data_IF_827320631972
#
_entry.id   IF_827320631972
#
_cell.length_a   1.000
_cell.length_b   1.000
_cell.length_c   1.000
_cell.angle_alpha   90.00
_cell.angle_beta   90.00
_cell.angle_gamma   90.00
#
_symmetry.space_group_name_H-M   'P 1'
#
loop_
_entity.id
_entity.type
_entity.pdbx_description
1 polymer ?
#
# COMPACT_ATOMS: atom_id res chain seq x y z
N UNK A 1 -14.44 -10.55 -16.64
CA UNK A 1 -13.65 -10.45 -16.60
C UNK A 1 -12.68 -10.09 -15.30
N UNK A 2 -11.99 -10.81 -14.51
CA UNK A 2 -11.34 -11.14 -13.62
C UNK A 2 -10.41 -10.01 -14.11
N UNK A 3 -10.51 -8.54 -13.53
CA UNK A 3 -9.09 -7.51 -14.13
C UNK A 3 -8.34 -7.97 -13.02
N UNK A 4 -7.21 -7.98 -13.70
CA UNK A 4 -6.06 -7.55 -13.19
C UNK A 4 -5.83 -6.68 -11.95
N UNK A 5 -5.86 -6.65 -11.20
CA UNK A 5 -5.82 -5.47 -9.82
C UNK A 5 -4.23 -4.97 -10.53
N UNK A 6 -4.12 -3.71 -10.62
CA UNK A 6 -2.89 -2.88 -10.71
C UNK A 6 -2.49 -2.69 -9.06
N UNK A 7 -1.41 -2.76 -8.84
CA UNK A 7 -0.92 -2.63 -7.16
C UNK A 7 0.13 -1.01 -7.80
N UNK A 8 -0.27 0.18 -7.13
CA UNK A 8 -0.22 1.54 -7.18
C UNK A 8 0.54 1.27 -5.43
N UNK A 9 2.48 2.19 -5.64
CA UNK A 9 3.15 1.71 -4.96
C UNK A 9 3.48 3.02 -4.65
N UNK A 10 3.82 3.78 -3.00
CA UNK A 10 4.62 5.00 -3.08
C UNK A 10 3.72 6.05 -3.77
N UNK A 11 2.80 6.22 -4.32
CA UNK A 11 2.02 7.47 -4.88
C UNK A 11 2.14 8.63 -4.48
N UNK A 12 2.56 9.42 -4.84
CA UNK A 12 3.07 10.89 -4.62
C UNK A 12 3.18 11.37 -6.27
N UNK A 13 1.65 12.10 -5.77
CA UNK A 13 1.90 12.83 -7.01
C UNK A 13 2.46 15.00 -6.66
N UNK A 14 3.25 15.14 -6.93
CA UNK A 14 4.23 16.13 -6.97
C UNK A 14 3.29 17.39 -7.86
N UNK A 15 2.85 18.81 -7.41
CA UNK A 15 2.64 19.68 -7.95
C UNK A 15 3.61 21.26 -8.28
N UNK A 16 4.09 21.60 -9.13
CA UNK A 16 4.63 22.83 -9.38
C UNK A 16 4.53 23.53 -8.08
N UNK A 17 5.86 24.04 -7.76
CA UNK A 17 5.96 25.18 -6.11
C UNK A 17 5.24 23.97 -5.04
N UNK A 18 5.24 22.88 -5.35
CA UNK A 18 5.39 21.81 -3.92
C UNK A 18 6.95 21.44 -3.61
N UNK A 19 6.75 21.70 -2.02
CA UNK A 19 7.96 21.42 -1.22
C UNK A 19 8.28 19.76 -1.26
N UNK A 20 8.87 19.27 -1.23
CA UNK A 20 9.52 17.78 -0.78
C UNK A 20 8.23 17.29 0.34
N UNK A 21 8.09 17.89 1.68
CA UNK A 21 7.48 17.08 2.58
C UNK A 21 5.92 17.39 2.25
N UNK A 22 5.38 18.28 1.05
CA UNK A 22 3.75 18.63 1.28
C UNK A 22 3.47 17.55 0.61
N UNK A 23 3.94 16.62 -0.56
CA UNK A 23 3.46 16.01 -1.13
C UNK A 23 3.31 14.40 -0.50
N UNK A 24 3.72 14.09 0.77
CA UNK A 24 3.72 13.07 1.88
C UNK A 24 2.32 12.99 2.27
N UNK A 25 1.68 14.41 2.55
CA UNK A 25 0.38 15.27 3.05
C UNK A 25 -0.94 15.01 1.97
N UNK A 26 -0.51 14.62 0.81
CA UNK A 26 -1.85 14.74 -0.06
C UNK A 26 -2.33 13.45 0.33
N UNK A 27 -3.99 13.36 -0.07
CA UNK A 27 -4.25 12.82 0.18
C UNK A 27 -4.41 11.65 -0.78
N UNK A 28 -3.74 10.18 -0.43
CA UNK A 28 -3.59 8.68 -0.42
C UNK A 28 -2.09 9.11 -1.35
N UNK A 29 -1.19 9.83 -0.37
CA UNK A 29 0.06 9.83 -0.11
C UNK A 29 0.34 8.99 1.13
N UNK A 30 1.77 8.81 1.06
CA UNK A 30 2.17 7.85 2.62
C UNK A 30 1.80 8.28 3.80
N UNK A 31 1.88 8.96 3.63
CA UNK A 31 1.13 9.48 5.98
C UNK A 31 -0.21 9.87 5.67
N UNK A 32 -1.11 10.78 4.82
CA UNK A 32 -2.44 9.95 4.18
C UNK A 32 -3.13 8.76 4.92
N UNK A 33 -2.42 7.84 4.03
CA UNK A 33 -2.47 6.59 3.97
C UNK A 33 -2.25 5.64 5.82
N UNK A 34 -1.17 6.07 5.91
CA UNK A 34 -0.94 5.87 7.24
C UNK A 34 -1.88 6.30 8.75
N UNK A 35 -2.23 7.17 8.16
CA UNK A 35 -3.29 8.36 8.86
C UNK A 35 -4.75 7.28 9.06
N UNK A 36 -4.91 7.38 7.79
CA UNK A 36 -6.64 6.51 7.43
C UNK A 36 -6.37 4.40 7.91
N UNK A 37 -4.95 4.64 7.67
CA UNK A 37 -5.04 3.00 8.73
C UNK A 37 -4.81 2.65 9.67
N UNK A 38 -4.13 3.76 10.56
CA UNK A 38 -4.49 3.84 11.69
C UNK A 38 -6.09 3.93 12.44
N UNK A 39 -6.44 4.76 11.79
CA UNK A 39 -7.86 4.70 12.15
C UNK A 39 -8.79 2.84 12.29
N UNK A 40 -7.98 2.29 11.57
CA UNK A 40 -9.02 0.79 11.35
C UNK A 40 -8.23 -0.31 12.05
N UNK A 41 -6.53 -0.53 11.85
CA UNK A 41 -5.50 -1.10 12.04
C UNK A 41 -4.58 -1.05 12.71
N UNK A 42 -3.39 -2.00 13.04
CA UNK A 42 -2.31 -1.58 13.55
C UNK A 42 -1.33 -0.98 13.04
N UNK A 43 -1.43 0.12 12.54
CA UNK A 43 0.17 0.64 11.95
C UNK A 43 1.44 0.12 12.59
N UNK A 44 1.45 0.02 13.55
CA UNK A 44 2.80 -0.43 14.11
C UNK A 44 3.13 -1.90 14.28
N UNK A 45 1.86 -2.92 13.27
CA UNK A 45 2.64 -3.82 12.63
C UNK A 45 2.63 -3.84 11.20
N UNK A 46 1.67 -3.31 10.86
CA UNK A 46 1.60 -3.42 9.18
C UNK A 46 1.67 -1.59 8.81
N UNK A 47 2.37 -1.50 7.82
CA UNK A 47 2.76 0.17 7.14
C UNK A 47 1.68 0.20 5.99
N UNK A 48 1.06 1.24 5.61
CA UNK A 48 0.20 1.20 4.27
C UNK A 48 1.50 1.73 3.13
N UNK A 49 1.99 0.97 2.36
CA UNK A 49 2.72 1.09 1.12
C UNK A 49 2.15 1.40 -0.19
N UNK A 50 0.97 1.40 -0.78
CA UNK A 50 0.41 1.67 -1.55
C UNK A 50 -1.45 1.60 -1.71
N UNK A 51 -2.03 1.07 -2.86
CA UNK A 51 -3.23 0.23 -3.14
C UNK A 51 -3.59 -0.24 -3.99
N UNK A 52 -4.53 -0.90 -3.63
CA UNK A 52 -5.18 -1.95 -5.28
C UNK A 52 -5.80 -0.87 -6.18
N UNK A 53 -5.35 -0.19 -7.21
CA UNK A 53 -6.22 0.28 -8.27
C UNK A 53 -7.71 0.17 -8.46
N UNK A 54 -8.27 -1.04 -8.11
CA UNK A 54 -9.82 -0.53 -8.68
C UNK A 54 -10.37 -0.98 -6.95
N UNK A 55 -10.15 -2.17 -6.45
CA UNK A 55 -10.92 -1.77 -5.05
C UNK A 55 -10.76 -1.10 -3.90
N UNK A 56 -9.46 -0.24 -4.60
CA UNK A 56 -8.95 0.65 -3.35
C UNK A 56 -8.22 -0.06 -1.94
N UNK A 57 -8.02 -1.10 -2.19
CA UNK A 57 -7.60 -1.93 -0.61
C UNK A 57 -6.51 -1.91 -0.37
N UNK A 58 -5.71 -1.51 0.75
CA UNK A 58 -4.03 -1.41 1.19
C UNK A 58 -3.20 -2.35 0.93
N UNK A 59 -1.82 -2.33 0.10
CA UNK A 59 -1.00 -3.19 0.17
C UNK A 59 -0.06 -2.74 1.46
N UNK A 60 0.29 -3.70 2.15
CA UNK A 60 0.32 -3.40 3.98
C UNK A 60 2.05 -4.19 4.06
N UNK A 61 3.00 -3.36 3.85
CA UNK A 61 4.41 -4.18 4.56
C UNK A 61 4.41 -4.26 6.16
N UNK A 62 4.44 -5.54 6.18
CA UNK A 62 4.82 -6.05 7.82
C UNK A 62 6.02 -5.73 8.85
N UNK A 63 5.98 -4.95 9.45
CA UNK A 63 7.42 -4.63 10.38
C UNK A 63 8.17 -5.82 10.65
N UNK A 64 7.59 -6.45 11.06
CA UNK A 64 8.59 -8.00 11.70
C UNK A 64 8.83 -8.74 10.95
N UNK A 65 8.25 -8.82 9.70
CA UNK A 65 8.58 -10.30 8.47
C UNK A 65 9.50 -9.45 7.42
N UNK A 66 8.70 -8.24 7.22
CA UNK A 66 9.26 -8.07 5.69
C UNK A 66 8.24 -8.60 4.75
N UNK A 67 7.39 -9.00 4.91
CA UNK A 67 6.34 -9.12 4.05
C UNK A 67 5.48 -7.96 3.52
N UNK A 68 4.94 -8.42 2.08
CA UNK A 68 3.58 -7.90 1.93
C UNK A 68 2.50 -8.46 2.18
N UNK A 69 1.55 -8.10 2.46
CA UNK A 69 0.29 -8.07 2.59
C UNK A 69 -1.19 -7.09 1.66
N UNK A 70 -2.00 -7.95 1.66
CA UNK A 70 -3.01 -6.92 1.06
C UNK A 70 -3.98 -6.81 2.20
N UNK A 71 -4.58 -5.33 3.03
CA UNK A 71 -6.18 -5.08 3.59
C UNK A 71 -7.12 -6.63 2.95
N UNK A 72 -7.88 -6.94 4.27
CA UNK A 72 -9.08 -7.74 3.80
C UNK A 72 -9.85 -7.15 3.81
N UNK A 73 -10.67 -6.88 2.25
CA UNK A 73 -11.90 -6.14 1.95
C UNK A 73 -13.40 -6.43 2.54
N UNK A 74 -13.36 -7.73 3.36
CA UNK A 74 -14.47 -8.01 3.83
C UNK A 74 -14.65 -7.51 5.51
N UNK A 75 -13.29 -6.81 6.13
CA UNK A 75 -13.07 -7.04 7.40
C UNK A 75 -12.15 -5.72 7.79
N UNK A 76 -12.60 -4.49 8.03
CA UNK A 76 -12.37 -3.13 8.42
C UNK A 76 -10.57 -3.54 9.10
N UNK A 77 -9.45 -3.04 8.98
CA UNK A 77 -8.46 -3.07 9.82
C UNK A 77 -7.99 -4.73 9.43
N UNK A 78 -8.38 -5.44 9.37
CA UNK A 78 -7.45 -6.93 8.83
C UNK A 78 -6.83 -7.27 7.90
N UNK A 79 -6.33 -8.00 7.52
CA UNK A 79 -5.03 -8.08 7.09
C UNK A 79 -5.13 -10.04 6.28
N UNK A 80 -4.83 -10.13 5.19
CA UNK A 80 -5.43 -11.07 4.61
C UNK A 80 -4.19 -12.26 4.93
N UNK A 81 -4.21 -13.69 4.97
CA UNK A 81 -3.77 -14.35 6.21
C UNK A 81 -2.26 -15.03 5.18
N UNK A 82 -2.06 -14.52 3.75
CA UNK A 82 -1.05 -14.92 3.10
C UNK A 82 -0.46 -13.94 2.46
N UNK A 83 0.74 -13.89 2.50
CA UNK A 83 1.56 -12.37 1.41
C UNK A 83 1.91 -12.75 0.28
N UNK A 84 1.68 -11.39 -0.71
CA UNK A 84 1.28 -11.41 -1.85
C UNK A 84 3.22 -11.76 -2.58
N UNK A 85 4.07 -11.51 -1.32
CA UNK A 85 5.29 -10.84 -1.88
C UNK A 85 6.22 -11.45 -0.26
N UNK A 86 7.63 -11.97 0.15
CA UNK A 86 8.07 -12.01 0.89
C UNK A 86 8.60 -10.99 1.36
N UNK A 87 9.22 -10.15 0.22
CA UNK A 87 10.04 -8.75 0.05
C UNK A 87 9.23 -7.64 -0.45
N UNK A 88 9.78 -6.47 -0.32
CA UNK A 88 9.11 -5.30 -1.28
C UNK A 88 10.05 -5.47 -2.38
N UNK A 89 11.60 -6.32 -2.77
CA UNK A 89 12.00 -6.19 -3.77
C UNK A 89 11.65 -7.43 -4.25
N UNK A 90 11.05 -8.70 -3.99
CA UNK A 90 10.54 -9.35 -4.67
C UNK A 90 8.84 -8.52 -5.57
N UNK A 91 8.27 -8.41 -4.37
CA UNK A 91 7.08 -7.80 -5.34
C UNK A 91 7.27 -6.82 -6.51
N UNK A 92 8.26 -5.83 -6.48
CA UNK A 92 9.07 -5.15 -7.49
C UNK A 92 9.52 -5.84 -8.71
N UNK A 93 9.91 -6.75 -8.63
CA UNK A 93 10.53 -7.84 -9.32
C UNK A 93 9.55 -8.00 -10.19
N UNK A 94 8.60 -8.99 -9.36
CA UNK A 94 7.33 -9.67 -9.88
C UNK A 94 5.95 -8.53 -10.53
N UNK A 95 6.42 -7.16 -10.25
CA UNK A 95 5.21 -6.18 -11.75
C UNK A 95 6.05 -5.99 -12.84
N UNK A 96 7.40 -6.05 -12.44
CA UNK A 96 8.30 -5.90 -14.08
C UNK A 96 7.91 -7.11 -15.23
N UNK A 97 7.29 -8.23 -14.78
CA UNK A 97 7.31 -8.89 -15.71
C UNK A 97 6.31 -8.82 -16.66
N UNK A 98 5.76 -7.59 -16.10
CA UNK A 98 3.96 -7.54 -17.36
C UNK A 98 4.13 -5.70 -18.57
N UNK A 99 5.43 -5.85 -18.59
CA UNK A 99 5.60 -4.86 -19.21
C UNK A 99 6.27 -5.30 -20.64
#
# INVERSE_FOLDING_TARGET
MVGTESIVLFSVLKKEGDSGDDILFYKNSLISMAEDWEEMGDIKKFIPIGWLGYSGGYVLYEVSSHNIFLENLDIDGEVEDKPIANSLKELINNMNVIM
#
